data_IF_199062798225
#
_entry.id   IF_199062798225
#
_cell.length_a   1.000
_cell.length_b   1.000
_cell.length_c   1.000
_cell.angle_alpha   90.00
_cell.angle_beta   90.00
_cell.angle_gamma   90.00
#
_symmetry.space_group_name_H-M   'P 1'
#
loop_
_entity.id
_entity.type
_entity.pdbx_description
1 polymer ?
#
# COMPACT_ATOMS: atom_id res chain seq x y z
N UNK A 1 -11.85 11.39 3.15
CA UNK A 1 -11.93 10.23 3.76
C UNK A 1 -11.96 9.12 2.33
N UNK A 2 -10.85 8.55 1.81
CA UNK A 2 -11.51 7.53 0.85
C UNK A 2 -11.02 5.76 1.14
N UNK A 3 -11.81 5.05 0.64
CA UNK A 3 -11.51 3.82 1.15
C UNK A 3 -11.48 3.21 -0.03
N UNK A 4 -10.97 2.19 0.12
CA UNK A 4 -10.29 1.06 -1.15
C UNK A 4 -10.99 -0.56 -1.06
N UNK A 5 -12.12 -0.85 -0.88
CA UNK A 5 -11.79 -2.23 -0.64
C UNK A 5 -11.99 -3.51 -1.72
N UNK A 6 -10.89 -4.37 -1.61
CA UNK A 6 -11.04 -5.67 -2.31
C UNK A 6 -11.17 -6.66 -1.92
N UNK A 7 -12.22 -7.76 -2.35
CA UNK A 7 -12.09 -9.01 -2.37
C UNK A 7 -11.69 -10.17 -2.81
N UNK A 8 -11.26 -11.13 -2.52
CA UNK A 8 -10.62 -12.37 -3.70
C UNK A 8 -10.80 -13.69 -2.90
N UNK A 9 -10.93 -14.67 -3.99
CA UNK A 9 -10.50 -15.87 -3.54
C UNK A 9 -9.98 -16.58 -4.85
N UNK A 10 -7.84 -17.13 -3.63
CA UNK A 10 -7.33 -17.92 -4.88
C UNK A 10 -7.29 -19.14 -5.21
N UNK A 11 -7.16 -19.99 -6.30
CA UNK A 11 -7.31 -21.07 -6.75
C UNK A 11 -5.72 -21.91 -6.41
N UNK A 12 -5.23 -20.84 -6.14
CA UNK A 12 -3.24 -21.50 -5.42
C UNK A 12 -2.56 -20.20 -5.04
N UNK A 13 -1.31 -20.77 -4.36
CA UNK A 13 -0.45 -18.87 -3.84
C UNK A 13 -0.36 -19.18 -2.52
N UNK A 14 -0.03 -18.26 -1.98
CA UNK A 14 0.35 -18.15 -0.24
C UNK A 14 -0.43 -16.87 0.01
N UNK A 15 -1.45 -15.98 -0.89
CA UNK A 15 -2.16 -14.82 -0.30
C UNK A 15 -1.95 -13.57 -1.77
N UNK A 16 -2.54 -12.49 -1.35
CA UNK A 16 -2.36 -11.33 -2.42
C UNK A 16 -1.54 -10.11 -2.12
N UNK A 17 -0.96 -9.47 -2.95
CA UNK A 17 -0.74 -7.91 -2.82
C UNK A 17 -1.28 -7.00 -3.57
N UNK A 18 -1.76 -6.46 -2.49
CA UNK A 18 -2.43 -5.26 -3.15
C UNK A 18 -1.04 -3.75 -3.62
N UNK A 19 -0.82 -3.62 -4.60
CA UNK A 19 0.16 -2.91 -4.96
C UNK A 19 -0.29 -1.04 -5.13
N UNK A 20 0.54 0.05 -4.57
CA UNK A 20 0.45 1.32 -4.71
C UNK A 20 1.98 1.46 -5.32
N UNK A 21 1.33 2.61 -6.42
CA UNK A 21 2.77 2.68 -6.99
C UNK A 21 2.96 4.30 -6.78
N UNK A 22 4.15 5.22 -6.55
CA UNK A 22 4.51 6.62 -6.53
C UNK A 22 5.89 6.73 -6.56
N UNK A 23 5.84 8.11 -7.27
CA UNK A 23 7.57 8.92 -7.23
C UNK A 23 7.50 9.33 -5.78
N UNK A 24 6.63 9.87 -5.00
CA UNK A 24 7.32 10.81 -4.08
C UNK A 24 7.65 9.88 -3.24
N UNK A 25 8.36 10.57 -2.10
CA UNK A 25 9.00 10.16 -0.66
C UNK A 25 7.85 8.75 0.31
N UNK A 26 8.26 8.05 0.32
CA UNK A 26 7.22 6.89 1.08
C UNK A 26 8.14 6.70 2.53
N UNK A 27 7.14 6.57 3.42
CA UNK A 27 7.60 6.18 5.03
C UNK A 27 6.76 5.52 5.64
N UNK A 28 7.16 4.51 6.44
CA UNK A 28 5.79 2.85 6.74
C UNK A 28 6.37 3.09 8.28
N UNK A 29 5.21 3.58 8.88
CA UNK A 29 5.33 3.10 10.67
C UNK A 29 4.13 2.24 10.92
N UNK A 30 4.68 0.63 11.12
CA UNK A 30 3.84 -0.50 11.45
C UNK A 30 2.73 -0.42 9.85
N UNK A 31 1.70 -0.38 9.72
CA UNK A 31 0.45 -0.19 8.88
C UNK A 31 0.30 0.87 8.54
N UNK A 32 0.96 1.82 9.12
CA UNK A 32 0.60 3.25 8.12
C UNK A 32 1.34 3.59 7.16
N UNK A 33 1.16 3.80 6.09
CA UNK A 33 1.86 4.71 4.78
C UNK A 33 2.00 5.83 4.75
N UNK A 34 2.83 6.36 4.97
CA UNK A 34 3.05 7.92 4.93
C UNK A 34 3.01 8.28 3.51
N UNK A 35 2.94 9.01 2.70
CA UNK A 35 3.66 9.40 0.92
C UNK A 35 3.33 11.15 1.47
N UNK A 36 4.63 11.84 0.71
CA UNK A 36 4.97 12.82 1.51
C UNK A 36 5.07 14.01 0.32
N UNK A 37 3.67 14.50 -0.16
CA UNK A 37 3.80 15.46 -1.28
C UNK A 37 4.42 16.87 -0.68
N UNK A 38 4.71 17.90 -2.13
CA UNK A 38 5.27 19.38 -2.14
C UNK A 38 4.23 19.85 -0.72
N UNK A 39 2.68 19.79 -0.83
CA UNK A 39 2.00 20.75 0.05
C UNK A 39 1.09 19.75 0.71
N UNK A 40 0.83 18.70 1.00
CA UNK A 40 0.41 17.65 1.51
C UNK A 40 1.17 16.34 1.86
N UNK A 41 0.61 15.39 2.39
CA UNK A 41 0.58 14.27 3.08
C UNK A 41 -0.52 13.30 2.96
N UNK A 42 -0.54 12.07 2.18
CA UNK A 42 -1.20 11.14 2.23
C UNK A 42 -1.33 9.77 3.17
N UNK A 43 -1.74 10.10 3.83
CA UNK A 43 -1.66 8.29 4.61
C UNK A 43 -2.59 7.54 4.72
N UNK A 44 -1.83 6.32 4.14
CA UNK A 44 -2.54 5.04 3.70
C UNK A 44 -2.37 4.15 5.23
N UNK A 45 -3.72 3.93 5.85
CA UNK A 45 -4.22 2.61 6.67
C UNK A 45 -4.35 1.30 6.39
N UNK A 46 -3.64 0.47 6.32
CA UNK A 46 -3.53 -0.82 6.20
C UNK A 46 -3.96 -2.04 7.20
N UNK A 47 -4.85 -3.46 7.24
CA UNK A 47 -4.93 -3.26 7.94
C UNK A 47 -4.10 -4.26 8.39
N UNK A 48 -4.49 -4.98 10.09
CA UNK A 48 -3.39 -5.16 11.10
C UNK A 48 -3.12 -6.67 10.82
N UNK A 49 -3.85 -7.74 10.10
CA UNK A 49 -3.38 -8.69 9.65
C UNK A 49 -2.53 -8.65 8.20
N UNK A 50 -2.00 -7.53 7.74
CA UNK A 50 -1.41 -7.51 6.67
C UNK A 50 0.23 -6.84 6.93
N UNK A 51 1.00 -7.47 6.25
CA UNK A 51 2.73 -6.84 5.81
C UNK A 51 2.73 -5.68 4.95
N UNK A 52 3.35 -5.01 5.53
CA UNK A 52 3.60 -3.78 4.42
C UNK A 52 5.07 -3.42 3.98
N UNK A 53 5.45 -3.52 2.99
CA UNK A 53 6.51 -3.20 2.49
C UNK A 53 7.11 -2.30 1.02
N UNK A 54 7.88 -1.75 1.56
CA UNK A 54 8.06 -0.78 0.14
C UNK A 54 9.40 -0.45 -0.65
N UNK A 55 9.25 -1.36 -2.20
CA UNK A 55 10.63 -1.81 -3.10
C UNK A 55 10.64 -0.56 -3.89
N UNK A 56 11.97 -0.20 -3.86
CA UNK A 56 12.35 0.63 -4.85
C UNK A 56 12.86 0.20 -6.45
N UNK A 57 11.92 0.24 -7.32
CA UNK A 57 12.38 0.43 -8.62
C UNK A 57 12.96 0.89 -9.26
N UNK A 58 13.83 0.67 -10.26
CA UNK A 58 14.57 1.93 -11.14
C UNK A 58 13.73 2.55 -11.98
N UNK A 59 13.73 3.74 -12.64
CA UNK A 59 13.18 3.88 -13.53
C UNK A 59 14.30 4.41 -14.48
N UNK A 60 14.61 4.92 -16.10
CA UNK A 60 14.84 5.61 -16.65
C UNK A 60 15.53 7.08 -16.46
N UNK A 61 14.56 7.67 -15.60
CA UNK A 61 14.70 9.45 -15.27
C UNK A 61 14.44 8.76 -13.42
N UNK A 62 14.66 8.27 -12.72
CA UNK A 62 14.83 8.09 -11.08
C UNK A 62 14.12 6.99 -10.18
N UNK A 63 13.58 6.74 -9.83
CA UNK A 63 12.90 6.23 -8.80
C UNK A 63 11.15 6.12 -8.83
N UNK A 64 11.07 4.64 -8.79
CA UNK A 64 9.17 4.47 -8.21
C UNK A 64 9.41 3.74 -7.08
N UNK A 65 8.68 3.95 -6.03
CA UNK A 65 8.70 3.34 -4.81
C UNK A 65 7.21 2.57 -5.06
N UNK A 66 7.01 1.01 -4.92
CA UNK A 66 6.16 0.35 -4.85
C UNK A 66 5.82 -0.17 -3.53
N UNK A 67 5.17 0.54 -2.93
CA UNK A 67 4.45 -0.32 -1.64
C UNK A 67 3.12 -1.67 -1.75
N UNK A 68 3.36 -2.55 -1.50
CA UNK A 68 3.11 -3.77 -1.14
C UNK A 68 2.41 -4.01 0.25
N UNK A 69 1.05 -4.08 -0.03
CA UNK A 69 0.17 -4.67 1.26
C UNK A 69 -0.26 -6.11 1.06
N UNK A 70 0.52 -6.78 1.37
CA UNK A 70 0.64 -8.64 1.74
C UNK A 70 -0.55 -8.97 2.89
N UNK A 71 -1.78 -9.91 2.36
CA UNK A 71 -2.41 -10.68 3.20
C UNK A 71 -2.34 -11.70 2.31
N UNK A 72 -1.61 -12.79 3.67
CA UNK A 72 -1.55 -14.11 3.22
C UNK A 72 -2.93 -14.58 3.68
N UNK A 73 -3.78 -14.60 3.34
CA UNK A 73 -5.28 -15.67 3.27
C UNK A 73 -5.39 -15.49 1.90
N UNK A 74 -6.05 -17.18 2.08
CA UNK A 74 -6.36 -17.77 0.42
C UNK A 74 -8.05 -16.99 -0.64
N UNK A 75 -8.77 -16.99 0.72
CA UNK A 75 -9.64 -15.97 0.38
C UNK A 75 -9.99 -14.43 1.98
N UNK A 76 -11.06 -13.62 0.97
CA UNK A 76 -11.03 -12.67 1.65
C UNK A 76 -11.40 -10.97 1.40
N UNK A 77 -11.61 -10.29 2.05
CA UNK A 77 -12.17 -8.81 2.04
C UNK A 77 -10.83 -8.11 2.93
N UNK A 78 -10.11 -7.00 2.09
CA UNK A 78 -9.05 -6.02 2.71
C UNK A 78 -9.52 -4.95 2.07
N UNK A 79 -9.88 -3.99 3.43
CA UNK A 79 -10.14 -2.18 2.89
C UNK A 79 -8.84 -1.84 3.33
N UNK A 80 -8.50 -1.24 2.44
CA UNK A 80 -7.30 0.18 2.84
C UNK A 80 -7.89 1.74 3.41
N UNK A 81 -7.82 2.13 4.16
CA UNK A 81 -8.21 3.66 4.34
C UNK A 81 -7.05 4.89 4.28
N UNK A 82 -7.61 5.98 3.22
CA UNK A 82 -6.77 6.98 3.01
C UNK A 82 -6.98 8.23 3.33
N UNK A 83 -6.37 8.68 3.29
CA UNK A 83 -6.63 10.17 4.53
C UNK A 83 -5.61 11.17 3.31
N UNK A 84 -5.99 12.16 3.13
CA UNK A 84 -5.06 13.47 2.80
C UNK A 84 -5.41 14.40 4.11
N UNK A 85 -4.00 14.87 4.13
CA UNK A 85 -3.21 15.44 5.39
C UNK A 85 -2.96 16.83 4.36
N UNK A 86 -2.91 18.17 5.22
CA UNK A 86 -1.88 19.22 5.04
C UNK A 86 -0.93 18.90 5.93
#
# INVERSE_FOLDING_TARGET
MLAITDAWELAAGDGVDFYWQTRLPVAVDGHAITITGRHARVIIEAPSDTTVRVDELSLLDGVQHRIAIHNPAMAGEMTVRIRLTR
#
